data_IF_048213293343
#
_entry.id   IF_048213293343
#
_cell.length_a   1.000
_cell.length_b   1.000
_cell.length_c   1.000
_cell.angle_alpha   90.00
_cell.angle_beta   90.00
_cell.angle_gamma   90.00
#
_symmetry.space_group_name_H-M   'P 1'
#
loop_
_entity.id
_entity.type
_entity.pdbx_description
1 polymer ?
#
# COMPACT_ATOMS: atom_id res chain seq x y z
N UNK A 1 -22.89 3.65 -30.01
CA UNK A 1 -21.77 4.63 -29.12
C UNK A 1 -21.11 3.24 -28.37
N UNK A 2 -20.14 2.44 -28.74
CA UNK A 2 -20.35 1.22 -27.24
C UNK A 2 -19.07 1.65 -26.46
N UNK A 3 -19.22 2.19 -25.33
CA UNK A 3 -18.32 2.75 -24.26
C UNK A 3 -17.03 1.63 -24.25
N UNK A 4 -16.09 1.63 -24.94
CA UNK A 4 -14.89 0.65 -24.21
C UNK A 4 -14.57 0.43 -22.87
N UNK A 5 -14.45 -0.20 -22.42
CA UNK A 5 -13.94 0.05 -20.82
C UNK A 5 -13.39 0.65 -20.29
N UNK A 6 -11.65 0.00 -21.53
CA UNK A 6 -10.62 0.19 -21.63
C UNK A 6 -10.16 1.21 -22.86
N UNK A 7 -10.42 2.30 -23.06
CA UNK A 7 -10.05 2.87 -24.23
C UNK A 7 -8.74 3.31 -24.58
N UNK A 8 -7.75 3.44 -24.10
CA UNK A 8 -6.24 3.17 -24.09
C UNK A 8 -5.84 2.02 -23.85
N UNK A 9 -6.44 0.69 -23.84
CA UNK A 9 -5.69 -0.49 -23.99
C UNK A 9 -4.46 -0.59 -22.78
N UNK A 10 -3.24 -1.52 -23.01
CA UNK A 10 -2.66 -1.43 -22.17
C UNK A 10 -1.44 -0.42 -21.86
N UNK A 11 -1.65 0.54 -20.32
CA UNK A 11 -0.88 1.19 -19.62
C UNK A 11 0.16 0.94 -18.57
N UNK A 12 1.39 1.94 -19.03
CA UNK A 12 2.71 1.61 -17.94
C UNK A 12 1.98 2.26 -16.76
N UNK A 13 2.25 1.88 -15.23
CA UNK A 13 1.91 2.43 -14.25
C UNK A 13 3.41 2.54 -12.85
N UNK A 14 3.53 3.20 -12.35
CA UNK A 14 4.49 2.95 -11.52
C UNK A 14 4.00 2.25 -10.30
N UNK A 15 4.95 0.96 -10.00
CA UNK A 15 4.24 -0.43 -8.94
C UNK A 15 5.71 -0.29 -8.12
N UNK A 16 5.28 0.00 -6.73
CA UNK A 16 6.10 -0.17 -5.79
C UNK A 16 5.88 -1.51 -5.00
N UNK A 17 6.60 -2.51 -5.22
CA UNK A 17 6.61 -3.76 -5.00
C UNK A 17 7.82 -4.65 -3.88
N UNK A 18 7.68 -3.55 -2.76
CA UNK A 18 8.55 -4.25 -1.84
C UNK A 18 8.38 -3.32 -0.82
N UNK A 19 7.79 -3.25 -0.39
CA UNK A 19 6.99 -2.43 1.14
C UNK A 19 6.98 -3.41 2.28
N UNK A 20 7.77 -2.72 3.27
CA UNK A 20 7.51 -3.47 4.93
C UNK A 20 6.66 -2.57 5.50
N UNK A 21 6.08 -3.31 5.84
CA UNK A 21 4.96 -2.43 7.25
C UNK A 21 5.54 -2.66 8.41
N UNK A 22 4.95 -2.24 9.43
CA UNK A 22 5.51 -1.97 10.90
C UNK A 22 5.62 -3.61 11.51
N UNK A 23 4.59 -4.25 10.73
CA UNK A 23 4.20 -6.06 11.67
C UNK A 23 5.51 -7.10 11.07
N UNK A 24 6.59 -6.06 10.08
CA UNK A 24 7.64 -6.79 9.43
C UNK A 24 8.88 -7.36 10.73
N UNK A 25 9.43 -8.18 10.73
CA UNK A 25 10.24 -9.09 12.10
C UNK A 25 11.28 -7.87 11.90
N UNK A 26 11.87 -7.40 11.09
CA UNK A 26 12.47 -6.48 10.65
C UNK A 26 12.50 -4.67 10.21
N UNK A 27 11.48 -4.44 10.90
CA UNK A 27 11.35 -3.00 10.60
C UNK A 27 12.31 -1.75 11.42
N UNK A 28 12.46 -1.20 10.95
CA UNK A 28 13.93 -0.12 11.38
C UNK A 28 13.34 1.42 10.83
N UNK A 29 12.20 0.93 9.95
CA UNK A 29 11.69 2.56 9.31
C UNK A 29 10.55 3.29 10.40
N UNK A 30 9.99 3.12 11.16
CA UNK A 30 9.15 3.33 11.96
C UNK A 30 9.42 3.09 13.37
N UNK A 31 10.43 3.48 13.82
CA UNK A 31 10.67 3.51 15.23
C UNK A 31 9.56 4.42 15.85
N UNK A 32 9.86 3.99 17.45
CA UNK A 32 8.89 5.08 18.52
C UNK A 32 7.18 4.45 18.32
N UNK A 33 6.13 5.49 19.05
CA UNK A 33 5.36 5.08 19.11
C UNK A 33 4.43 5.44 18.40
N UNK A 34 3.25 4.46 17.99
CA UNK A 34 2.39 5.09 16.66
C UNK A 34 3.08 4.25 15.57
N UNK A 35 3.56 3.29 15.37
CA UNK A 35 4.30 3.06 13.96
C UNK A 35 3.27 2.90 12.75
N UNK A 36 2.17 2.27 13.47
CA UNK A 36 0.79 2.21 12.00
C UNK A 36 0.60 3.66 11.73
N UNK A 37 0.28 4.75 12.74
CA UNK A 37 -0.19 5.57 12.01
C UNK A 37 0.70 6.39 11.29
N UNK A 38 1.81 6.40 11.20
CA UNK A 38 2.60 7.19 10.75
C UNK A 38 2.49 6.24 9.05
N UNK A 39 2.94 4.94 9.16
CA UNK A 39 2.70 4.06 7.85
C UNK A 39 1.48 4.10 6.87
N UNK A 40 1.09 4.35 7.67
CA UNK A 40 -0.95 4.73 6.98
C UNK A 40 -0.53 5.81 6.43
N UNK A 41 -0.17 7.08 7.09
CA UNK A 41 0.02 8.66 6.78
C UNK A 41 1.05 8.55 5.84
N UNK A 42 2.45 8.09 5.89
CA UNK A 42 3.03 7.76 4.82
C UNK A 42 2.18 7.30 3.34
N UNK A 43 1.77 5.93 3.48
CA UNK A 43 1.11 5.71 2.41
C UNK A 43 -0.03 6.39 1.50
N UNK A 44 -0.64 7.21 2.33
CA UNK A 44 -1.74 8.39 2.08
C UNK A 44 -1.16 9.18 1.48
N UNK A 45 0.33 9.67 1.71
CA UNK A 45 0.97 10.58 1.04
C UNK A 45 1.80 10.21 -0.11
N UNK A 46 1.73 9.05 -0.61
CA UNK A 46 2.52 8.31 -1.70
C UNK A 46 2.24 9.05 -2.93
N UNK A 47 3.20 9.75 -3.72
CA UNK A 47 2.94 10.22 -5.22
C UNK A 47 1.90 9.62 -6.29
N UNK A 48 0.82 10.40 -6.49
CA UNK A 48 -0.43 9.65 -7.38
C UNK A 48 -0.17 9.16 -8.35
N UNK A 49 1.08 8.77 -8.87
CA UNK A 49 1.61 7.95 -10.31
C UNK A 49 1.62 6.42 -9.54
N UNK A 50 2.08 6.01 -8.38
CA UNK A 50 2.18 5.17 -7.90
C UNK A 50 0.58 4.38 -8.02
N UNK A 51 0.41 3.37 -8.79
CA UNK A 51 -0.65 3.06 -8.69
C UNK A 51 -0.72 0.98 -8.42
N UNK A 52 -0.62 0.97 -7.47
CA UNK A 52 -0.14 -0.65 -6.77
C UNK A 52 1.16 -0.57 -5.91
N UNK A 53 1.00 -0.96 -4.70
CA UNK A 53 2.00 -1.22 -3.59
C UNK A 53 2.31 -2.86 -3.80
N UNK A 54 3.30 -3.74 -3.35
CA UNK A 54 3.57 -5.03 -2.97
C UNK A 54 3.85 -4.80 -1.47
N UNK A 55 3.14 -5.69 -0.41
CA UNK A 55 3.36 -5.56 1.07
C UNK A 55 3.95 -6.77 0.97
N UNK A 56 5.34 -6.64 1.42
CA UNK A 56 6.59 -7.86 1.37
C UNK A 56 7.10 -7.84 3.03
N UNK A 57 6.36 -8.18 4.14
CA UNK A 57 6.62 -8.70 4.91
C UNK A 57 7.60 -9.80 5.21
N UNK A 58 8.87 -10.13 5.99
CA UNK A 58 9.10 -10.64 6.67
C UNK A 58 9.00 -12.04 7.46
N UNK A 59 8.55 -12.84 7.13
CA UNK A 59 7.93 -14.26 7.17
C UNK A 59 6.70 -14.07 7.12
N UNK A 60 5.53 -13.49 7.28
CA UNK A 60 4.44 -13.43 7.79
C UNK A 60 3.36 -12.05 6.68
N UNK A 61 2.15 -12.55 6.55
CA UNK A 61 1.57 -11.63 5.99
C UNK A 61 0.39 -10.79 6.88
N UNK A 62 0.67 -10.33 8.19
CA UNK A 62 -0.05 -9.56 9.33
C UNK A 62 -0.16 -8.15 9.03
N UNK A 63 1.05 -7.96 8.35
CA UNK A 63 0.50 -6.05 7.80
C UNK A 63 0.16 -6.06 7.14
N UNK A 64 0.07 -7.42 5.75
CA UNK A 64 -1.05 -7.12 4.65
C UNK A 64 -2.43 -7.37 5.04
N UNK A 65 -2.73 -8.30 6.28
CA UNK A 65 -4.34 -8.15 6.40
C UNK A 65 -4.52 -7.25 6.76
N UNK A 66 -3.59 -6.22 8.02
CA UNK A 66 -3.97 -4.80 8.63
C UNK A 66 -4.34 -4.00 7.77
N UNK A 67 -3.21 -3.99 6.69
CA UNK A 67 -3.83 -3.00 5.22
C UNK A 67 -5.03 -3.01 4.85
N UNK A 68 -5.40 -4.40 4.33
CA UNK A 68 -6.33 -4.76 3.72
C UNK A 68 -7.48 -3.70 4.35
N UNK A 69 -6.99 -4.23 5.62
CA UNK A 69 -8.86 -4.06 6.27
C UNK A 69 -8.83 -2.96 7.07
N UNK A 70 -7.67 -2.09 6.77
CA UNK A 70 -8.09 -0.49 6.90
C UNK A 70 -8.39 0.38 5.33
N UNK A 71 -7.99 -0.47 3.99
CA UNK A 71 -8.63 -0.38 2.95
C UNK A 71 -10.53 -0.91 2.97
N UNK A 72 -10.49 -1.68 3.50
CA UNK A 72 -12.05 -1.55 3.54
C UNK A 72 -12.89 -1.26 4.65
N UNK A 73 -12.23 -0.44 5.86
CA UNK A 73 -12.92 0.57 6.32
C UNK A 73 -12.87 2.00 5.75
N UNK A 74 -12.07 1.98 4.38
CA UNK A 74 -11.58 3.50 4.12
C UNK A 74 -11.14 4.49 4.89
N UNK A 75 -10.15 3.96 5.56
CA UNK A 75 -9.01 4.64 6.27
C UNK A 75 -7.85 5.05 5.33
N UNK A 76 -7.50 3.82 4.62
CA UNK A 76 -6.88 4.29 3.15
C UNK A 76 -7.57 4.21 2.01
N UNK A 77 -7.50 5.40 1.08
CA UNK A 77 -8.58 5.50 0.40
C UNK A 77 -7.97 5.54 -1.71
N UNK A 78 -6.30 5.14 -1.53
CA UNK A 78 -5.71 4.91 -2.23
C UNK A 78 -5.81 3.61 -2.43
#
# INVERSE_FOLDING_TARGET
MTYIEYPRGSEWRKWDLRVHTPASIVNSSYPGPGPWEAFLTDLEALPPEFKVIGINDYLFIDGYKRVREEKVKGIIRR
#
